data_IF_143162829896
#
_entry.id   IF_143162829896
#
_cell.length_a   1.000
_cell.length_b   1.000
_cell.length_c   1.000
_cell.angle_alpha   90.00
_cell.angle_beta   90.00
_cell.angle_gamma   90.00
#
_symmetry.space_group_name_H-M   'P 1'
#
loop_
_entity.id
_entity.type
_entity.pdbx_description
1 polymer ?
#
# COMPACT_ATOMS: atom_id res chain seq x y z
N UNK A 1 -17.67 -7.94 -18.87
CA UNK A 1 -17.28 -7.25 -17.83
C UNK A 1 -16.47 -6.15 -17.77
N UNK A 2 -16.87 -4.88 -17.00
CA UNK A 2 -15.65 -3.79 -17.01
C UNK A 2 -14.93 -3.94 -16.65
N UNK A 3 -13.94 -2.75 -17.00
CA UNK A 3 -12.56 -2.66 -16.35
C UNK A 3 -12.50 -2.84 -14.33
N UNK A 4 -13.63 -2.15 -14.22
CA UNK A 4 -12.94 -2.12 -12.73
C UNK A 4 -14.01 -3.26 -12.31
N UNK A 5 -14.56 -4.28 -12.81
CA UNK A 5 -15.21 -5.26 -12.54
C UNK A 5 -13.97 -6.77 -12.54
N UNK A 6 -13.14 -6.34 -13.47
CA UNK A 6 -12.01 -7.30 -13.73
C UNK A 6 -10.41 -6.73 -12.64
N UNK A 7 -10.47 -5.85 -12.15
CA UNK A 7 -9.47 -5.38 -11.24
C UNK A 7 -10.18 -5.79 -9.73
N UNK A 8 -11.69 -5.82 -9.42
CA UNK A 8 -12.21 -6.58 -8.48
C UNK A 8 -11.88 -7.79 -8.31
N UNK A 9 -12.25 -8.64 -9.10
CA UNK A 9 -11.70 -10.21 -9.42
C UNK A 9 -10.71 -9.99 -9.43
N UNK A 10 -9.62 -9.83 -9.61
CA UNK A 10 -7.89 -9.92 -9.63
C UNK A 10 -7.31 -9.51 -8.10
N UNK A 11 -7.98 -8.59 -7.27
CA UNK A 11 -7.86 -8.36 -5.83
C UNK A 11 -8.42 -9.27 -4.90
N UNK A 12 -9.57 -9.90 -5.51
CA UNK A 12 -10.31 -11.10 -4.67
C UNK A 12 -9.49 -12.18 -5.11
N UNK A 13 -9.17 -12.58 -6.14
CA UNK A 13 -8.15 -14.00 -6.49
C UNK A 13 -6.74 -13.46 -5.56
N UNK A 14 -6.61 -12.52 -5.69
CA UNK A 14 -4.91 -12.09 -4.99
C UNK A 14 -4.91 -12.15 -3.30
N UNK A 15 -6.08 -11.58 -2.62
CA UNK A 15 -5.78 -11.67 -1.36
C UNK A 15 -6.25 -13.38 -1.23
N UNK A 16 -7.13 -13.86 -1.50
CA UNK A 16 -7.14 -15.27 -1.33
C UNK A 16 -5.78 -16.08 -1.27
N UNK A 17 -4.86 -15.94 -2.72
CA UNK A 17 -3.80 -16.57 -2.36
C UNK A 17 -2.72 -16.20 -1.60
N UNK A 18 -2.90 -14.25 -1.55
CA UNK A 18 -1.91 -14.01 -0.15
C UNK A 18 -2.12 -14.57 1.32
N UNK A 19 -3.44 -15.03 1.64
CA UNK A 19 -3.86 -15.53 3.28
C UNK A 19 -3.16 -16.92 2.54
N UNK A 20 -3.15 -17.87 1.74
CA UNK A 20 -2.95 -19.31 1.41
C UNK A 20 -1.29 -19.21 1.51
N UNK A 21 -0.39 -18.04 0.98
CA UNK A 21 0.73 -18.54 0.64
C UNK A 21 1.49 -17.98 2.18
N UNK A 22 0.65 -17.01 2.82
CA UNK A 22 1.62 -16.12 4.28
C UNK A 22 0.48 -16.64 5.66
N UNK A 23 -0.53 -16.65 5.79
CA UNK A 23 -1.17 -17.69 6.38
C UNK A 23 -1.35 -16.73 7.87
N UNK A 24 -0.95 -16.66 9.10
CA UNK A 24 -1.08 -15.83 10.16
C UNK A 24 0.14 -15.30 9.86
N UNK A 25 1.01 -15.19 9.15
CA UNK A 25 2.26 -14.13 9.03
C UNK A 25 1.26 -13.46 8.19
N UNK A 26 0.54 -12.81 7.39
CA UNK A 26 -0.13 -11.75 6.78
C UNK A 26 -0.88 -11.16 7.67
N UNK A 27 -0.19 -9.57 7.97
CA UNK A 27 -0.73 -8.40 9.33
C UNK A 27 -1.55 -7.54 8.38
N UNK A 28 -1.39 -7.43 6.88
CA UNK A 28 -2.31 -6.42 6.81
C UNK A 28 -2.19 -6.34 4.74
N UNK A 29 -2.88 -5.96 3.96
CA UNK A 29 -2.61 -5.94 2.79
C UNK A 29 -3.97 -4.79 2.02
N UNK A 30 -3.09 -3.83 1.47
CA UNK A 30 -3.51 -2.66 0.90
C UNK A 30 -2.98 -2.37 -0.69
N UNK A 31 -4.27 -1.92 -1.28
CA UNK A 31 -4.09 -1.25 -2.95
C UNK A 31 -3.60 -0.02 -2.89
N UNK A 32 -3.16 0.63 -3.60
CA UNK A 32 -2.77 2.12 -3.77
C UNK A 32 -2.78 2.22 -5.42
N UNK A 33 -1.96 3.38 -5.71
CA UNK A 33 -1.59 3.97 -7.20
C UNK A 33 -3.42 4.39 -7.54
N UNK A 34 -3.30 3.89 -8.93
CA UNK A 34 -4.62 4.64 -9.58
C UNK A 34 -5.93 3.05 -9.75
N UNK A 35 -5.10 1.70 -9.12
CA UNK A 35 -6.47 0.74 -8.67
C UNK A 35 -6.91 1.70 -7.11
N UNK A 36 -6.06 2.10 -6.33
CA UNK A 36 -6.67 1.86 -4.87
C UNK A 36 -7.53 3.47 -4.75
N UNK A 37 -7.65 4.63 -5.65
CA UNK A 37 -8.35 5.32 -6.00
C UNK A 37 -9.70 5.24 -7.24
N UNK A 38 -9.22 3.79 -7.21
CA UNK A 38 -10.52 3.50 -8.13
C UNK A 38 -10.53 4.22 -9.67
N UNK A 39 -9.63 4.79 -9.69
CA UNK A 39 -9.15 5.23 -11.42
C UNK A 39 -8.37 4.06 -12.41
N UNK A 40 -8.79 2.98 -12.45
CA UNK A 40 -7.71 2.61 -13.39
C UNK A 40 -7.79 2.47 -14.88
N UNK A 41 -7.00 2.63 -15.76
CA UNK A 41 -6.51 2.41 -17.01
C UNK A 41 -6.38 1.31 -17.49
N UNK A 42 -6.60 0.86 -18.80
CA UNK A 42 -6.12 0.28 -19.69
C UNK A 42 -4.49 0.15 -19.01
N UNK A 43 -4.35 -1.68 -18.68
CA UNK A 43 -2.78 -1.69 -18.23
C UNK A 43 -2.37 -0.61 -17.07
N UNK A 44 -3.12 -0.52 -16.56
CA UNK A 44 -3.17 -0.21 -14.78
C UNK A 44 -2.10 -1.47 -14.30
N UNK A 45 -1.02 -1.28 -13.64
CA UNK A 45 -0.66 -2.42 -12.61
C UNK A 45 -1.29 -2.33 -11.04
N UNK A 46 -0.62 -3.37 -10.48
CA UNK A 46 -1.67 -3.33 -9.31
C UNK A 46 -0.65 -2.29 -8.42
N UNK A 47 -0.47 -1.55 -7.84
CA UNK A 47 0.58 -1.63 -6.70
C UNK A 47 0.04 -1.62 -5.28
N UNK A 48 1.05 -2.71 -4.87
CA UNK A 48 0.21 -3.30 -3.30
C UNK A 48 1.22 -3.39 -2.19
N UNK A 49 1.06 -2.83 -0.61
CA UNK A 49 1.58 -2.58 0.18
C UNK A 49 1.07 -3.93 1.00
N UNK A 50 1.81 -4.97 0.83
CA UNK A 50 1.77 -6.16 2.03
C UNK A 50 3.10 -6.07 3.01
N UNK A 51 2.11 -5.87 4.35
CA UNK A 51 2.79 -6.25 5.52
C UNK A 51 2.33 -7.84 6.45
N UNK A 52 3.40 -8.17 6.20
CA UNK A 52 4.09 -9.69 6.29
C UNK A 52 4.80 -9.93 7.47
N UNK A 53 4.52 -10.75 8.42
CA UNK A 53 5.80 -11.15 9.92
C UNK A 53 6.37 -12.16 9.13
N UNK A 54 7.80 -11.40 9.53
CA UNK A 54 8.70 -12.61 9.73
C UNK A 54 9.24 -12.67 8.18
N UNK A 55 9.08 -11.58 7.13
CA UNK A 55 9.81 -11.31 5.72
C UNK A 55 11.48 -11.40 6.26
N UNK A 56 12.15 -12.48 5.23
CA UNK A 56 13.62 -12.52 4.63
C UNK A 56 14.14 -10.70 4.66
N UNK A 57 15.22 -10.61 4.45
CA UNK A 57 16.29 -9.59 4.82
C UNK A 57 16.30 -9.49 2.72
N UNK A 58 16.34 -8.34 2.78
CA UNK A 58 16.31 -7.82 0.98
C UNK A 58 15.42 -8.38 0.26
N UNK A 59 15.22 -7.08 -0.30
CA UNK A 59 14.07 -6.95 -1.57
C UNK A 59 13.87 -8.68 -2.49
N UNK A 60 15.27 -8.67 -2.89
CA UNK A 60 15.14 -9.95 -3.80
C UNK A 60 14.43 -11.43 -3.06
N UNK A 61 15.01 -11.70 -1.61
CA UNK A 61 14.18 -12.57 -1.80
C UNK A 61 13.00 -12.75 -1.15
N UNK A 62 12.65 -11.49 -0.78
CA UNK A 62 10.77 -11.53 -0.66
C UNK A 62 10.20 -11.57 -1.79
N UNK A 63 10.70 -11.10 -2.96
CA UNK A 63 9.96 -11.19 -4.33
C UNK A 63 10.06 -12.97 -4.72
N UNK A 64 11.40 -13.24 -4.65
CA UNK A 64 11.22 -14.74 -4.70
C UNK A 64 10.54 -15.43 -4.04
N UNK A 65 10.25 -15.24 -2.83
CA UNK A 65 9.07 -15.89 -1.61
C UNK A 65 7.39 -15.20 -2.15
N UNK A 66 7.55 -14.46 -2.86
CA UNK A 66 6.04 -13.58 -3.52
C UNK A 66 5.76 -14.13 -5.81
N UNK A 67 7.01 -14.87 -5.64
CA UNK A 67 6.83 -15.78 -7.15
C UNK A 67 5.56 -17.13 -7.23
N UNK A 68 4.86 -17.44 -6.10
CA UNK A 68 4.41 -18.50 -6.11
C UNK A 68 2.70 -17.85 -6.08
N UNK A 69 2.72 -16.68 -5.50
CA UNK A 69 1.53 -16.11 -5.68
C UNK A 69 0.99 -15.36 -6.95
N UNK A 70 1.97 -14.27 -7.59
CA UNK A 70 1.83 -14.38 -8.88
C UNK A 70 1.78 -15.76 -10.43
N UNK A 71 2.21 -16.90 -10.01
CA UNK A 71 2.41 -17.65 -10.94
C UNK A 71 1.04 -18.88 -10.61
N UNK A 72 0.41 -18.60 -9.36
CA UNK A 72 -0.97 -19.47 -9.53
C UNK A 72 -1.93 -18.09 -9.72
N UNK A 73 -2.25 -16.68 -9.88
CA UNK A 73 -2.65 -16.02 -10.41
C UNK A 73 -2.35 -15.50 -11.77
N UNK A 74 -1.80 -16.15 -12.70
CA UNK A 74 -0.81 -15.95 -14.37
C UNK A 74 -2.49 -15.89 -14.98
N UNK A 75 -3.51 -16.94 -15.44
CA UNK A 75 -4.34 -17.17 -15.43
C UNK A 75 -5.39 -15.99 -15.10
N UNK A 76 -5.23 -15.22 -14.30
CA UNK A 76 -6.20 -13.74 -14.03
C UNK A 76 -5.56 -12.93 -14.67
N UNK A 77 -4.34 -12.77 -13.95
CA UNK A 77 -3.90 -11.58 -14.77
C UNK A 77 -3.76 -11.83 -16.44
N UNK A 78 -3.42 -12.33 -16.98
CA UNK A 78 -3.03 -12.57 -18.20
C UNK A 78 -4.38 -12.88 -19.54
N UNK A 79 -5.47 -13.43 -18.58
CA UNK A 79 -6.76 -13.57 -20.09
C UNK A 79 -6.89 -12.54 -20.77
N UNK A 80 -6.63 -13.14 -22.01
CA UNK A 80 -7.04 -12.39 -23.18
C UNK A 80 -8.06 -12.33 -23.91
N UNK A 81 -9.35 -12.98 -23.40
CA UNK A 81 -10.48 -13.56 -24.41
C UNK A 81 -11.28 -11.91 -24.50
N UNK A 82 -10.58 -10.59 -23.68
CA UNK A 82 -11.04 -9.63 -23.50
C UNK A 82 -10.41 -8.90 -24.35
N UNK A 83 -9.46 -8.78 -24.99
CA UNK A 83 -8.23 -8.06 -26.03
C UNK A 83 -7.57 -6.85 -24.32
N UNK A 84 -7.93 -7.67 -23.36
CA UNK A 84 -7.58 -6.58 -22.06
C UNK A 84 -5.60 -6.61 -22.06
N UNK A 85 -4.44 -6.55 -21.98
CA UNK A 85 -3.54 -6.05 -21.65
C UNK A 85 -2.85 -6.88 -19.80
N UNK A 86 -1.92 -7.85 -20.02
CA UNK A 86 -1.36 -8.33 -19.51
C UNK A 86 -1.45 -7.55 -17.84
N UNK A 87 -2.34 -7.51 -16.97
CA UNK A 87 -1.95 -6.97 -15.25
C UNK A 87 -0.57 -6.90 -14.41
N UNK A 88 0.03 -6.34 -14.24
CA UNK A 88 1.74 -6.55 -13.37
C UNK A 88 1.00 -6.47 -12.28
N UNK A 89 1.49 -7.08 -10.92
CA UNK A 89 1.67 -6.59 -9.74
C UNK A 89 2.60 -6.39 -9.22
N UNK A 90 2.81 -4.89 -8.41
CA UNK A 90 3.97 -4.21 -7.99
C UNK A 90 4.09 -4.15 -6.30
N UNK A 91 4.22 -4.91 -5.79
CA UNK A 91 4.42 -5.31 -4.32
C UNK A 91 5.66 -4.69 -3.36
N UNK A 92 5.03 -3.69 -2.79
CA UNK A 92 5.63 -3.27 -1.69
C UNK A 92 5.81 -3.85 -0.29
N UNK A 93 6.80 -5.03 0.01
CA UNK A 93 7.12 -5.32 1.12
C UNK A 93 7.31 -5.05 2.10
N UNK A 94 6.58 -4.89 3.59
CA UNK A 94 7.03 -4.56 5.30
C UNK A 94 6.79 -5.26 6.03
N UNK A 95 7.57 -5.86 6.94
CA UNK A 95 7.30 -6.05 8.44
C UNK A 95 6.31 -5.06 9.00
N UNK A 96 5.58 -5.69 9.94
CA UNK A 96 5.36 -4.72 11.30
C UNK A 96 6.12 -3.52 11.31
N UNK A 97 7.29 -4.10 11.78
CA UNK A 97 8.04 -3.04 12.22
C UNK A 97 9.04 -2.05 11.48
N UNK A 98 8.99 -2.43 10.27
CA UNK A 98 9.32 -1.64 9.07
C UNK A 98 8.01 -0.38 8.67
N UNK A 99 6.86 -0.72 9.01
CA UNK A 99 6.05 -0.08 9.13
C UNK A 99 5.88 1.68 10.13
N UNK A 100 6.35 0.61 11.41
CA UNK A 100 6.32 1.34 12.51
C UNK A 100 7.87 2.30 12.81
N UNK A 101 8.79 2.19 11.99
CA UNK A 101 9.81 2.73 11.55
C UNK A 101 9.43 3.90 10.61
N UNK A 102 8.19 3.77 9.65
CA UNK A 102 8.07 5.07 9.06
C UNK A 102 8.84 4.78 7.56
N UNK A 103 8.12 5.55 6.80
CA UNK A 103 8.41 5.46 5.07
C UNK A 103 7.82 6.51 4.32
N UNK A 104 8.48 7.47 4.18
CA UNK A 104 8.03 8.53 2.78
C UNK A 104 7.10 8.39 1.99
N UNK A 105 6.81 6.82 1.37
CA UNK A 105 5.73 6.08 0.57
C UNK A 105 4.54 5.99 1.53
N UNK A 106 4.49 5.97 2.69
CA UNK A 106 3.49 6.31 3.35
C UNK A 106 2.58 7.43 2.98
N UNK A 107 3.08 8.34 2.72
CA UNK A 107 2.24 9.97 2.35
C UNK A 107 1.57 10.09 0.98
N UNK A 108 1.87 8.55 0.00
CA UNK A 108 1.39 8.28 -0.70
C UNK A 108 0.05 7.73 -0.67
N UNK A 109 0.71 7.15 0.23
CA UNK A 109 -1.27 5.94 0.51
C UNK A 109 -1.91 6.46 1.59
N UNK A 110 -1.69 7.28 1.96
CA UNK A 110 -2.70 7.72 3.44
C UNK A 110 -3.81 8.36 2.88
N UNK A 111 -3.98 8.81 1.67
CA UNK A 111 -5.03 9.25 1.15
C UNK A 111 -5.61 8.05 -0.14
N UNK A 112 -4.91 7.55 -0.45
CA UNK A 112 -5.18 6.80 -1.99
C UNK A 112 -5.16 4.92 -1.71
N UNK A 113 -4.71 5.00 -0.70
CA UNK A 113 -4.88 3.46 -0.04
C UNK A 113 -6.00 3.05 0.36
N UNK A 114 -6.97 1.46 -0.10
CA UNK A 114 -7.63 0.80 -0.02
C UNK A 114 -7.41 0.03 0.59
N UNK A 115 -7.37 -0.46 2.24
CA UNK A 115 -7.24 -1.28 2.70
C UNK A 115 -7.67 -2.87 2.35
N UNK A 116 -7.35 -3.70 1.73
CA UNK A 116 -8.06 -5.46 1.53
C UNK A 116 -8.13 -6.28 2.40
N UNK A 117 -7.13 -6.13 3.91
CA UNK A 117 -6.98 -7.19 4.46
C UNK A 117 -6.57 -6.12 5.65
N UNK A 118 -6.80 -6.28 6.82
CA UNK A 118 -6.22 -5.75 8.21
C UNK A 118 -7.32 -5.90 9.47
N UNK A 119 -6.82 -7.47 9.84
CA UNK A 119 -7.91 -8.19 10.56
C UNK A 119 -7.99 -7.57 12.13
N UNK A 120 -6.66 -6.77 12.65
CA UNK A 120 -6.39 -6.34 13.44
C UNK A 120 -6.11 -4.54 13.55
N UNK A 121 -6.55 -4.03 12.51
CA UNK A 121 -6.57 -2.93 12.19
C UNK A 121 -5.24 -1.95 12.49
N UNK A 122 -4.45 -3.17 12.06
CA UNK A 122 -2.71 -2.58 12.80
C UNK A 122 -2.74 -1.32 11.08
N UNK A 123 -2.71 -1.59 10.21
CA UNK A 123 -2.50 -0.42 8.81
C UNK A 123 -3.66 0.29 8.89
N UNK A 124 -4.84 0.49 9.47
CA UNK A 124 -5.62 1.25 9.42
C UNK A 124 -5.35 2.24 10.45
N UNK A 125 -5.23 2.00 11.82
CA UNK A 125 -4.18 2.07 12.73
C UNK A 125 -3.32 3.67 12.45
N UNK A 126 -2.57 2.87 11.72
CA UNK A 126 -1.40 3.51 11.17
C UNK A 126 -1.11 4.71 10.27
N UNK A 127 -2.45 4.84 9.64
CA UNK A 127 -2.78 5.45 8.28
C UNK A 127 -3.73 6.67 9.20
N UNK A 128 -4.42 6.09 10.03
CA UNK A 128 -5.30 7.43 10.40
C UNK A 128 -4.09 8.24 11.34
N UNK A 129 -2.98 7.45 12.40
CA UNK A 129 -2.41 8.87 12.78
C UNK A 129 -1.85 9.55 12.01
N UNK A 130 -1.16 9.15 10.94
CA UNK A 130 -0.78 9.37 9.66
C UNK A 130 -1.11 11.10 9.40
N UNK A 131 -2.82 10.43 9.15
CA UNK A 131 -3.53 11.59 8.31
C UNK A 131 -3.58 12.97 9.69
N UNK A 132 -3.61 12.66 10.67
CA UNK A 132 -3.93 13.05 11.84
C UNK A 132 -2.67 14.17 12.39
N UNK A 133 -1.71 13.65 11.89
CA UNK A 133 -0.33 14.46 12.14
C UNK A 133 -0.32 15.42 10.60
N UNK A 134 -0.62 14.73 9.93
CA UNK A 134 -0.66 15.81 8.53
C UNK A 134 -1.55 16.80 8.75
N UNK A 135 -2.76 16.15 9.11
CA UNK A 135 -3.41 17.71 9.41
C UNK A 135 -3.50 19.00 10.49
N UNK A 136 -2.44 17.95 11.91
CA UNK A 136 -1.99 18.97 12.91
C UNK A 136 -1.12 20.42 12.08
N UNK A 137 0.07 19.51 11.32
CA UNK A 137 0.73 20.27 10.47
C UNK A 137 0.33 21.25 9.72
N UNK A 138 -0.91 21.43 9.52
CA UNK A 138 -1.16 22.30 8.41
C UNK A 138 -0.84 21.60 6.98
N UNK A 139 -0.24 20.59 6.78
CA UNK A 139 0.00 19.54 5.59
C UNK A 139 -0.93 20.24 4.34
N UNK A 140 -0.57 20.08 3.02
CA UNK A 140 -1.25 19.99 1.94
C UNK A 140 -0.86 18.99 0.68
N UNK A 141 -1.60 18.08 -0.23
CA UNK A 141 -1.05 17.50 -0.94
C UNK A 141 -1.52 18.71 -2.35
N UNK A 142 -0.61 19.22 -3.38
CA UNK A 142 -0.82 19.92 -3.99
C UNK A 142 -0.38 19.55 -5.53
N UNK A 143 -1.08 19.08 -6.42
CA UNK A 143 -1.04 19.37 -8.11
C UNK A 143 -0.59 20.21 -8.28
N UNK A 144 1.03 19.41 -9.52
CA UNK A 144 1.84 20.15 -10.30
C UNK A 144 1.63 19.77 -12.00
N UNK A 145 0.97 20.11 -12.41
CA UNK A 145 0.97 19.15 -13.96
C UNK A 145 0.38 17.49 -13.69
N UNK A 146 0.90 16.86 -13.99
CA UNK A 146 0.70 15.02 -13.80
C UNK A 146 1.15 14.26 -12.44
N UNK A 147 1.74 15.79 -11.55
CA UNK A 147 2.04 14.77 -10.56
C UNK A 147 2.13 15.64 -9.18
N UNK A 148 1.78 14.75 -8.14
CA UNK A 148 1.59 15.26 -6.64
C UNK A 148 2.88 15.79 -5.68
N UNK A 149 2.88 16.80 -4.90
CA UNK A 149 3.84 16.62 -4.08
C UNK A 149 3.03 16.85 -2.89
N UNK A 150 4.01 17.27 -1.32
CA UNK A 150 3.46 16.94 -0.05
C UNK A 150 4.46 18.48 0.30
N UNK A 151 3.11 19.77 0.72
CA UNK A 151 3.65 20.61 1.67
C UNK A 151 3.78 20.46 2.79
N UNK A 152 4.70 19.47 3.52
CA UNK A 152 4.30 19.11 4.84
C UNK A 152 4.25 19.92 6.10
N UNK A 153 4.48 21.41 5.92
CA UNK A 153 4.55 22.24 6.69
C UNK A 153 4.59 23.36 6.32
N UNK A 154 3.78 24.22 6.05
CA UNK A 154 3.82 25.61 5.74
C UNK A 154 4.36 26.24 6.13
N UNK A 155 4.03 26.77 7.01
CA UNK A 155 4.52 27.71 8.60
C UNK A 155 6.09 27.49 8.97
N UNK A 156 6.47 26.29 8.47
CA UNK A 156 8.20 25.79 8.99
C UNK A 156 9.06 27.25 9.05
N UNK A 157 9.78 27.37 10.20
CA UNK A 157 10.56 28.38 10.57
C UNK A 157 12.08 27.77 10.47
N UNK A 158 13.24 28.58 9.89
CA UNK A 158 14.73 28.25 9.50
C UNK A 158 14.77 27.80 11.54
N UNK A 159 15.67 26.66 11.52
CA UNK A 159 15.65 25.82 12.46
C UNK A 159 14.57 25.09 13.20
N UNK A 160 13.65 25.24 12.59
CA UNK A 160 12.28 24.22 13.63
C UNK A 160 12.58 22.94 12.61
N UNK A 161 12.57 21.89 13.44
CA UNK A 161 12.57 20.47 13.53
C UNK A 161 11.17 19.55 13.94
N UNK A 162 10.37 18.67 13.08
CA UNK A 162 9.27 18.44 13.24
C UNK A 162 9.22 16.60 13.08
N UNK A 163 8.54 16.44 13.77
CA UNK A 163 8.42 14.53 13.87
C UNK A 163 7.03 14.37 12.67
N UNK A 164 7.23 14.14 11.51
CA UNK A 164 6.33 13.09 10.08
C UNK A 164 5.73 12.29 10.62
N UNK A 165 6.11 11.12 10.67
CA UNK A 165 5.80 9.95 10.52
C UNK A 165 5.31 8.89 11.72
N UNK A 166 4.42 8.44 12.23
CA UNK A 166 3.97 7.96 13.02
C UNK A 166 4.90 7.07 13.61
N UNK A 167 5.40 6.52 14.87
CA UNK A 167 6.62 5.62 15.12
C UNK A 167 5.76 5.37 16.27
N UNK A 168 6.79 3.92 16.54
CA UNK A 168 6.66 2.95 17.97
C UNK A 168 5.83 3.81 18.53
N UNK A 169 6.60 4.37 19.22
CA UNK A 169 6.20 5.80 20.70
C UNK A 169 5.08 6.10 20.78
N UNK A 170 4.82 6.25 19.33
CA UNK A 170 3.01 7.01 19.01
C UNK A 170 2.14 5.89 19.43
N UNK A 171 2.34 4.50 18.45
CA UNK A 171 1.61 3.72 18.79
C UNK A 171 1.46 3.15 20.09
N UNK A 172 2.43 2.89 20.73
CA UNK A 172 2.28 2.70 21.98
C UNK A 172 1.74 3.46 22.97
N UNK A 173 1.46 5.28 22.84
CA UNK A 173 1.01 6.27 23.50
C UNK A 173 -0.49 5.79 23.37
N UNK A 174 -1.17 5.63 22.62
CA UNK A 174 -2.18 5.36 22.60
C UNK A 174 -3.15 3.76 22.46
N UNK A 175 -2.80 3.06 23.03
CA UNK A 175 -2.84 1.42 23.26
C UNK A 175 -3.42 1.67 24.74
#
# INVERSE_FOLDING_TARGET
MTLLERYQQILGALLAELQAAYGARLVACAVFGSVGRGTPRYGSDVDLLLVVGGLPRGRFNRVEEFLPVEAHLESVLTVGETGYPPIALSPVFKTPEEVEAGSPLFLDMVEDARILYDPQGFLKTYFDLLRARLRQLGARRIRRGNAWYWELKPDLKPGEVFTLLPTRAWLEAIS
#
